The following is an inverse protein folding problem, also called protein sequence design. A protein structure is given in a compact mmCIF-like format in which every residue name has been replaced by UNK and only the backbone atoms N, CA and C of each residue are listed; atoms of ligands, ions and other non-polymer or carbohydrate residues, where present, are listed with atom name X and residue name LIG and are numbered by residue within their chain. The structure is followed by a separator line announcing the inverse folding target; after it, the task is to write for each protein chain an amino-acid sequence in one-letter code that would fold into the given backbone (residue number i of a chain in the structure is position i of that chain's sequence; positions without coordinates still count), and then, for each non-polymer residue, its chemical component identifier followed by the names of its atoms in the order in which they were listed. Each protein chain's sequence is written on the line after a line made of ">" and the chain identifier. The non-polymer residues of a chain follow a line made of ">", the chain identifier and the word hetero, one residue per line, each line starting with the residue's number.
data_IF_132790990008
#
_entry.id   IF_132790990008
#
_cell.length_a   1.000
_cell.length_b   1.000
_cell.length_c   1.000
_cell.angle_alpha   90.00
_cell.angle_beta   90.00
_cell.angle_gamma   90.00
#
_symmetry.space_group_name_H-M   'P 1'
#
loop_
_entity.id
_entity.type
_entity.pdbx_description
1 polymer ?
#
# COMPACT_ATOMS: atom_id res chain seq x y z
N UNK A 1 -20.41 6.81 17.30
CA UNK A 1 -19.00 6.63 17.10
C UNK A 1 -18.93 7.54 16.04
N UNK A 2 -18.01 8.37 15.85
CA UNK A 2 -17.54 9.40 14.93
C UNK A 2 -16.54 8.76 13.70
N UNK A 3 -16.94 8.38 12.75
CA UNK A 3 -15.98 8.09 11.94
C UNK A 3 -14.86 9.23 11.43
N UNK A 4 -13.46 9.45 11.92
CA UNK A 4 -12.96 10.06 11.85
C UNK A 4 -12.91 9.75 9.81
N UNK A 5 -13.33 10.46 8.83
CA UNK A 5 -12.94 10.21 7.86
C UNK A 5 -11.22 10.34 7.63
N UNK A 6 -10.46 9.42 7.33
CA UNK A 6 -8.87 9.92 7.19
C UNK A 6 -9.21 11.07 6.01
N UNK A 7 -8.21 12.17 6.19
CA UNK A 7 -8.27 13.17 5.12
C UNK A 7 -7.81 12.76 4.13
N UNK A 8 -7.07 11.93 3.40
CA UNK A 8 -6.51 11.57 2.01
C UNK A 8 -8.16 10.51 1.64
N UNK A 9 -8.79 10.07 1.93
CA UNK A 9 -10.32 9.60 1.18
C UNK A 9 -10.56 10.23 0.99
N UNK A 10 -11.13 11.13 1.90
CA UNK A 10 -11.56 12.69 1.58
C UNK A 10 -10.83 13.58 0.19
N UNK A 11 -10.46 13.59 0.42
CA UNK A 11 -9.66 14.25 -0.90
C UNK A 11 -9.55 13.34 -1.84
N UNK A 12 -8.98 12.38 -1.96
CA UNK A 12 -9.52 10.97 -2.84
C UNK A 12 -11.16 11.18 -3.66
N UNK A 13 -11.74 11.41 -2.85
CA UNK A 13 -13.47 11.06 -2.98
C UNK A 13 -13.28 12.86 -4.54
N UNK A 14 -13.28 13.84 -3.49
CA UNK A 14 -13.38 15.45 -4.27
C UNK A 14 -12.61 15.10 -6.13
N UNK A 15 -11.44 14.20 -5.78
CA UNK A 15 -10.78 14.36 -6.83
C UNK A 15 -11.56 13.61 -8.23
N UNK A 16 -12.05 12.25 -7.58
CA UNK A 16 -12.57 11.28 -8.46
C UNK A 16 -13.93 11.80 -8.93
N UNK A 17 -14.53 12.25 -8.15
CA UNK A 17 -15.54 13.32 -8.17
C UNK A 17 -15.83 13.61 -9.15
N UNK A 18 -14.53 15.05 -8.86
CA UNK A 18 -14.53 15.86 -10.08
C UNK A 18 -14.31 15.27 -11.62
N UNK A 19 -13.50 14.40 -11.64
CA UNK A 19 -13.00 13.09 -12.65
C UNK A 19 -14.16 12.92 -13.32
N UNK A 20 -15.18 12.36 -12.47
CA UNK A 20 -16.71 11.84 -13.25
C UNK A 20 -17.40 13.28 -13.99
N UNK A 21 -17.60 13.95 -13.01
CA UNK A 21 -18.02 15.26 -13.68
C UNK A 21 -17.84 15.78 -14.61
N UNK A 22 -16.35 16.29 -14.87
CA UNK A 22 -15.58 16.27 -15.95
C UNK A 22 -16.19 15.91 -17.11
N UNK A 23 -16.06 14.34 -17.05
CA UNK A 23 -16.44 13.03 -17.68
C UNK A 23 -17.33 13.20 -18.39
N UNK A 24 -18.61 13.70 -18.14
CA UNK A 24 -19.68 13.61 -18.46
C UNK A 24 -19.70 15.15 -19.01
N UNK A 25 -19.57 15.94 -18.25
CA UNK A 25 -19.64 17.54 -18.50
C UNK A 25 -18.69 17.83 -19.70
N UNK A 26 -17.69 17.23 -20.43
CA UNK A 26 -16.97 17.57 -21.77
C UNK A 26 -18.06 16.87 -22.57
N UNK A 27 -18.72 16.23 -22.13
CA UNK A 27 -19.93 15.14 -23.30
C UNK A 27 -21.50 15.75 -23.09
N UNK A 28 -21.74 17.01 -21.94
CA UNK A 28 -23.06 17.46 -21.90
C UNK A 28 -23.00 18.30 -21.87
N UNK A 29 -23.30 19.55 -22.77
CA UNK A 29 -22.93 21.12 -22.56
C UNK A 29 -23.59 21.58 -21.06
N UNK A 30 -23.20 22.18 -20.18
CA UNK A 30 -23.60 23.31 -19.16
C UNK A 30 -24.43 23.29 -18.58
N UNK A 31 -24.03 21.95 -17.85
CA UNK A 31 -24.74 22.08 -16.29
C UNK A 31 -23.83 21.73 -15.10
N UNK A 32 -24.37 22.49 -13.83
CA UNK A 32 -23.81 22.56 -12.77
C UNK A 32 -24.52 20.64 -12.15
N UNK A 33 -23.79 20.11 -12.66
CA UNK A 33 -24.25 18.66 -12.49
C UNK A 33 -23.80 17.88 -11.13
N UNK A 34 -24.52 17.76 -10.45
CA UNK A 34 -24.15 17.23 -9.22
C UNK A 34 -25.40 15.81 -9.35
N UNK A 35 -24.07 14.68 -9.63
CA UNK A 35 -24.62 13.20 -9.33
C UNK A 35 -25.00 12.95 -8.34
N UNK A 36 -25.19 13.20 -7.53
CA UNK A 36 -26.07 13.02 -5.94
C UNK A 36 -26.95 12.84 -6.20
N UNK A 37 -28.05 13.82 -6.48
CA UNK A 37 -28.80 14.29 -7.08
C UNK A 37 -29.76 13.50 -8.08
N UNK A 38 -29.10 12.66 -9.26
CA UNK A 38 -29.33 12.32 -10.26
C UNK A 38 -30.68 11.07 -9.73
N UNK A 39 -31.56 10.92 -10.80
CA UNK A 39 -32.32 9.50 -10.56
C UNK A 39 -31.21 8.58 -11.26
N UNK A 40 -31.82 7.35 -10.65
CA UNK A 40 -30.96 5.91 -10.44
C UNK A 40 -30.56 5.76 -12.29
N UNK A 41 -31.61 5.48 -13.04
CA UNK A 41 -31.00 5.71 -14.82
C UNK A 41 -30.78 6.59 -15.18
N UNK A 42 -30.53 7.73 -14.71
CA UNK A 42 -29.53 8.97 -14.99
C UNK A 42 -28.16 8.51 -14.90
N UNK A 43 -28.39 8.41 -13.57
CA UNK A 43 -27.01 7.81 -12.93
C UNK A 43 -26.52 7.02 -13.60
N UNK A 44 -27.24 5.13 -14.26
CA UNK A 44 -26.69 4.13 -14.64
C UNK A 44 -26.05 4.75 -16.06
N UNK A 45 -26.82 5.28 -17.00
CA UNK A 45 -26.25 5.56 -18.52
C UNK A 45 -25.02 6.87 -18.20
N UNK A 46 -25.20 7.59 -17.30
CA UNK A 46 -23.67 8.50 -17.01
C UNK A 46 -22.87 7.69 -16.66
N UNK A 47 -22.44 7.16 -15.79
CA UNK A 47 -21.76 5.52 -15.14
C UNK A 47 -21.14 4.84 -16.57
N UNK A 48 -22.41 3.95 -17.27
CA UNK A 48 -21.72 3.37 -18.24
C UNK A 48 -21.16 3.88 -19.34
N UNK A 49 -21.24 5.50 -19.95
CA UNK A 49 -20.06 6.31 -20.88
C UNK A 49 -19.10 6.58 -20.12
N UNK A 50 -18.98 6.49 -18.89
CA UNK A 50 -18.23 7.48 -17.86
C UNK A 50 -16.82 6.09 -18.31
N UNK A 51 -17.05 4.80 -17.73
CA UNK A 51 -16.43 4.20 -17.74
C UNK A 51 -15.17 3.66 -19.47
N UNK A 52 -16.03 3.80 -20.42
CA UNK A 52 -15.11 3.68 -22.00
C UNK A 52 -14.45 5.14 -22.07
N UNK A 53 -15.13 6.34 -21.44
CA UNK A 53 -14.70 7.25 -21.14
C UNK A 53 -13.44 8.08 -20.71
N UNK A 54 -13.64 7.50 -19.51
CA UNK A 54 -12.74 7.73 -18.33
C UNK A 54 -11.06 7.80 -18.89
N UNK A 55 -10.40 9.28 -18.84
CA UNK A 55 -9.19 9.69 -19.43
C UNK A 55 -8.25 10.49 -18.33
N UNK A 56 -6.87 10.21 -17.91
CA UNK A 56 -5.85 10.86 -17.21
C UNK A 56 -6.13 12.35 -18.16
N UNK A 57 -5.61 13.74 -17.22
CA UNK A 57 -5.57 15.00 -17.84
C UNK A 57 -4.35 14.78 -19.10
N UNK A 58 -3.60 13.25 -19.10
CA UNK A 58 -3.05 13.92 -20.63
C UNK A 58 -3.60 13.24 -21.67
N UNK A 59 -4.98 13.03 -21.65
CA UNK A 59 -5.84 11.80 -22.57
C UNK A 59 -5.21 10.36 -22.51
N UNK A 60 -4.94 9.91 -21.93
CA UNK A 60 -4.44 8.24 -21.15
C UNK A 60 -5.39 7.98 -20.57
N UNK A 61 -5.91 6.24 -21.25
CA UNK A 61 -6.58 5.74 -20.78
C UNK A 61 -6.08 5.28 -19.26
N UNK A 62 -6.79 5.33 -17.85
CA UNK A 62 -6.91 4.87 -16.71
C UNK A 62 -6.46 3.44 -16.96
N UNK A 63 -5.29 2.98 -16.00
CA UNK A 63 -5.26 1.82 -15.39
C UNK A 63 -6.48 0.80 -15.01
N UNK A 64 -6.16 -0.58 -14.12
CA UNK A 64 -7.52 -1.04 -13.99
C UNK A 64 -7.74 -0.80 -12.13
N UNK A 65 -6.80 -0.33 -11.41
CA UNK A 65 -6.50 -0.16 -10.17
C UNK A 65 -7.44 1.51 -9.79
N UNK A 66 -6.58 1.98 -11.17
CA UNK A 66 -7.27 3.92 -10.99
C UNK A 66 -8.68 3.87 -11.25
N UNK A 67 -9.29 3.06 -11.89
CA UNK A 67 -10.72 2.63 -12.37
C UNK A 67 -11.21 1.98 -11.33
N UNK A 68 -10.89 0.93 -10.34
CA UNK A 68 -11.44 0.51 -9.36
C UNK A 68 -11.57 1.47 -8.14
N UNK A 69 -10.35 2.32 -7.68
CA UNK A 69 -10.48 3.31 -6.92
C UNK A 69 -11.17 4.64 -7.40
N UNK A 70 -11.95 4.76 -8.12
CA UNK A 70 -12.78 5.70 -8.88
C UNK A 70 -13.98 5.11 -8.62
N UNK A 71 -14.16 4.20 -9.01
CA UNK A 71 -15.36 3.52 -8.61
C UNK A 71 -15.90 3.36 -7.07
N UNK A 72 -15.16 2.98 -6.19
CA UNK A 72 -15.19 2.66 -4.73
C UNK A 72 -15.60 4.33 -4.13
N UNK A 73 -14.09 5.18 -4.72
CA UNK A 73 -15.02 6.62 -4.36
C UNK A 73 -16.24 7.20 -4.59
N UNK A 74 -16.72 6.54 -6.11
CA UNK A 74 -17.93 6.89 -5.99
C UNK A 74 -19.48 6.62 -5.57
N UNK A 75 -19.11 4.91 -5.39
CA UNK A 75 -19.85 4.58 -4.48
C UNK A 75 -20.00 5.39 -2.87
N UNK A 76 -18.72 5.28 -2.52
CA UNK A 76 -18.80 5.58 -1.23
C UNK A 76 -19.35 7.47 -1.43
N UNK A 77 -19.59 8.14 -2.14
CA UNK A 77 -19.96 9.73 -1.73
C UNK A 77 -21.59 9.29 -2.20
N UNK A 78 -22.07 8.70 -2.96
CA UNK A 78 -23.30 8.72 -3.12
C UNK A 78 -24.15 7.78 -1.78
N UNK A 79 -23.79 6.63 -1.36
CA UNK A 79 -24.04 6.40 0.11
C UNK A 79 -23.98 7.28 1.13
N UNK A 80 -23.16 7.99 1.08
CA UNK A 80 -22.91 9.52 2.03
C UNK A 80 -24.60 10.24 1.80
N UNK A 81 -24.79 10.46 0.63
CA UNK A 81 -25.93 10.99 0.06
C UNK A 81 -27.08 10.61 0.53
N UNK A 82 -26.86 8.91 0.91
CA UNK A 82 -28.55 8.36 1.40
C UNK A 82 -28.47 6.81 0.33
N UNK A 83 -27.82 6.82 -0.96
CA UNK A 83 -28.25 6.26 -1.81
C UNK A 83 -28.20 4.53 -1.25
N UNK A 84 -28.92 3.71 -1.50
CA UNK A 84 -29.40 2.21 -1.28
C UNK A 84 -28.36 1.51 -1.97
N UNK A 85 -28.66 1.31 -3.20
CA UNK A 85 -27.74 0.74 -4.17
C UNK A 85 -26.16 0.87 -3.56
N UNK A 86 -25.41 -0.28 -4.45
CA UNK A 86 -24.44 -0.82 -4.36
C UNK A 86 -23.48 -0.75 -5.68
N UNK A 87 -23.11 0.08 -6.42
CA UNK A 87 -22.12 0.17 -7.94
C UNK A 87 -21.35 -0.88 -7.83
N UNK A 88 -20.76 -1.09 -6.95
CA UNK A 88 -19.50 -2.24 -6.76
C UNK A 88 -20.07 -3.32 -7.20
N UNK A 89 -21.23 -3.76 -6.43
CA UNK A 89 -21.79 -5.07 -6.28
C UNK A 89 -21.95 -5.66 -8.15
N UNK A 90 -21.75 -7.14 -8.05
CA UNK A 90 -21.96 -7.28 -9.37
C UNK A 90 -23.96 -8.00 -9.41
N UNK A 91 -24.37 -8.17 -8.80
CA UNK A 91 -25.82 -8.18 -8.48
C UNK A 91 -26.78 -6.74 -8.46
N UNK A 92 -25.62 -5.92 -8.37
CA UNK A 92 -26.91 -4.74 -8.47
C UNK A 92 -27.71 -4.17 -9.53
N UNK A 93 -28.99 -5.01 -9.90
CA UNK A 93 -29.56 -4.90 -10.99
C UNK A 93 -30.29 -3.10 -11.54
N UNK A 94 -30.33 -2.22 -10.53
CA UNK A 94 -30.21 -1.06 -11.18
C UNK A 94 -29.00 -0.41 -12.12
N UNK A 95 -28.04 -1.28 -11.98
CA UNK A 95 -26.57 -0.27 -12.89
C UNK A 95 -26.37 -1.57 -13.93
N UNK A 96 -26.85 -2.45 -14.46
CA UNK A 96 -26.28 -3.68 -15.24
C UNK A 96 -25.14 -3.10 -16.56
N UNK A 97 -25.99 -2.06 -17.18
CA UNK A 97 -24.98 -1.23 -18.24
C UNK A 97 -23.70 -0.69 -17.60
N UNK A 98 -23.47 0.39 -16.73
CA UNK A 98 -22.35 0.65 -16.01
C UNK A 98 -21.57 -0.52 -15.53
N UNK A 99 -22.08 -1.90 -14.83
CA UNK A 99 -21.84 -2.84 -14.51
C UNK A 99 -20.63 -3.87 -15.71
N UNK A 100 -21.90 -3.90 -16.69
CA UNK A 100 -20.97 -4.26 -17.99
C UNK A 100 -20.37 -3.47 -18.92
N UNK A 101 -19.97 -2.66 -18.66
CA UNK A 101 -19.07 -1.38 -19.42
C UNK A 101 -17.34 -1.38 -18.16
N UNK A 102 -17.51 -1.24 -17.34
CA UNK A 102 -16.79 -1.46 -16.42
C UNK A 102 -16.21 -2.59 -16.42
N UNK A 103 -16.50 -4.06 -16.53
CA UNK A 103 -15.84 -4.98 -16.54
C UNK A 103 -15.22 -4.96 -18.24
N UNK A 104 -16.23 -4.79 -19.22
CA UNK A 104 -15.86 -4.81 -20.64
C UNK A 104 -14.55 -3.89 -20.62
N UNK A 105 -14.63 -2.68 -20.19
CA UNK A 105 -13.44 -2.01 -19.96
C UNK A 105 -11.70 -2.32 -19.32
N UNK A 106 -12.16 -3.32 -17.89
CA UNK A 106 -11.09 -3.58 -17.42
C UNK A 106 -11.16 -5.01 -18.08
N UNK A 107 -11.85 -5.25 -18.83
CA UNK A 107 -11.03 -6.72 -19.60
C UNK A 107 -9.96 -6.49 -20.59
N UNK A 108 -10.47 -4.91 -21.62
CA UNK A 108 -9.74 -5.08 -22.76
C UNK A 108 -8.24 -4.42 -21.78
N UNK A 109 -8.29 -3.71 -21.09
CA UNK A 109 -7.00 -3.34 -20.22
C UNK A 109 -5.97 -4.32 -19.92
N UNK A 110 -6.85 -5.24 -19.54
CA UNK A 110 -5.81 -6.69 -18.95
C UNK A 110 -5.49 -7.29 -20.71
N UNK A 111 -6.14 -7.38 -21.29
CA UNK A 111 -5.33 -7.81 -22.83
C UNK A 111 -4.27 -6.90 -23.36
N UNK A 112 -4.54 -5.31 -23.00
CA UNK A 112 -3.40 -4.63 -23.32
C UNK A 112 -2.02 -4.82 -22.30
N UNK A 113 -2.36 -5.48 -21.31
CA UNK A 113 -1.20 -5.48 -20.23
C UNK A 113 -1.05 -4.57 -19.00
N UNK A 114 -2.42 -3.59 -18.83
CA UNK A 114 -2.18 -2.22 -18.34
C UNK A 114 -2.95 -2.43 -17.30
N UNK A 115 -3.19 -3.74 -17.01
CA UNK A 115 -4.03 -4.50 -15.52
C UNK A 115 -3.14 -4.78 -14.61
N UNK A 116 -1.70 -5.06 -14.93
CA UNK A 116 -0.21 -4.80 -13.93
C UNK A 116 0.09 -3.73 -13.80
N UNK A 117 0.07 -3.08 -12.21
CA UNK A 117 1.15 -2.59 -11.79
C UNK A 117 2.55 -2.95 -12.16
N UNK A 118 3.31 -1.61 -12.77
CA UNK A 118 4.87 -2.16 -13.30
C UNK A 118 5.32 -1.59 -11.50
N UNK A 119 5.73 -2.77 -10.86
CA UNK A 119 6.67 -2.64 -10.16
C UNK A 119 8.21 -2.72 -10.50
N UNK A 120 8.35 -1.64 -9.46
CA UNK A 120 10.01 -1.56 -9.77
C UNK A 120 10.92 -2.69 -9.92
N UNK A 121 12.01 -2.41 -10.59
CA UNK A 121 12.66 -3.72 -10.88
C UNK A 121 13.23 -4.14 -9.43
N UNK A 122 13.42 -5.69 -8.96
CA UNK A 122 14.14 -6.24 -7.94
C UNK A 122 15.45 -5.40 -8.25
N UNK A 123 16.09 -5.42 -6.61
CA UNK A 123 17.25 -4.70 -6.83
C UNK A 123 17.85 -6.45 -7.03
N UNK A 124 19.06 -6.06 -8.02
CA UNK A 124 19.62 -7.30 -8.12
C UNK A 124 21.01 -8.00 -7.05
N UNK A 125 21.11 -9.09 -7.38
CA UNK A 125 22.17 -9.15 -6.16
C UNK A 125 23.28 -8.45 -6.25
N UNK A 126 23.86 -8.46 -7.21
CA UNK A 126 25.30 -7.12 -7.65
C UNK A 126 24.92 -6.01 -6.95
N UNK A 127 23.84 -5.14 -7.28
CA UNK A 127 22.98 -4.02 -6.16
C UNK A 127 23.27 -4.32 -4.95
N UNK A 128 22.73 -5.25 -4.14
CA UNK A 128 22.40 -5.77 -3.07
C UNK A 128 23.87 -5.96 -2.22
N UNK A 129 24.64 -6.22 -2.91
CA UNK A 129 26.62 -6.30 -2.83
C UNK A 129 26.59 -5.33 -2.77
N UNK A 130 26.74 -3.98 -3.43
CA UNK A 130 27.38 -3.08 -3.71
C UNK A 130 26.69 -2.17 -2.61
N UNK A 131 25.26 -2.27 -2.09
CA UNK A 131 24.62 -1.53 -0.78
C UNK A 131 25.05 -1.85 0.41
N UNK A 132 25.26 -3.14 0.70
CA UNK A 132 26.13 -3.72 1.85
C UNK A 132 27.23 -3.31 1.68
N UNK A 133 28.18 -3.57 1.09
CA UNK A 133 29.72 -3.02 1.04
C UNK A 133 29.79 -1.47 0.86
N UNK A 134 29.09 -0.65 1.05
CA UNK A 134 28.91 0.61 0.88
C UNK A 134 29.32 1.51 2.40
N UNK A 135 30.37 2.53 2.29
CA UNK A 135 30.74 3.14 3.58
C UNK A 135 29.50 3.22 4.77
N UNK A 136 28.30 3.64 4.04
CA UNK A 136 27.09 4.22 4.80
C UNK A 136 26.54 2.94 5.53
N UNK A 137 26.81 1.48 4.98
CA UNK A 137 26.77 0.64 5.63
C UNK A 137 27.21 0.05 6.42
N UNK A 138 28.63 0.23 6.72
CA UNK A 138 30.08 -0.03 7.00
C UNK A 138 29.77 -0.15 8.65
N UNK A 139 29.31 -1.48 9.52
CA UNK A 139 28.95 -1.60 11.06
C UNK A 139 29.91 -0.89 11.80
N UNK A 140 31.16 -0.86 11.53
CA UNK A 140 32.68 -0.27 11.99
C UNK A 140 32.80 1.20 11.60
N UNK A 141 32.08 1.82 10.63
CA UNK A 141 32.25 3.10 10.25
C UNK A 141 32.06 4.13 11.40
N UNK A 142 31.30 3.85 12.06
CA UNK A 142 30.87 4.61 13.40
C UNK A 142 29.42 4.53 13.68
N UNK A 143 28.85 5.10 14.61
CA UNK A 143 27.30 5.10 14.81
C UNK A 143 26.09 4.82 14.39
N UNK A 144 26.13 6.13 13.33
CA UNK A 144 25.13 6.48 12.33
C UNK A 144 25.43 5.57 11.09
N UNK A 145 26.82 4.90 10.72
CA UNK A 145 26.55 3.54 9.78
C UNK A 145 25.75 2.18 10.02
N UNK A 146 26.28 1.97 11.59
CA UNK A 146 25.35 0.91 11.97
C UNK A 146 24.15 1.26 12.29
N UNK A 147 23.82 2.40 13.11
CA UNK A 147 22.25 3.08 12.70
C UNK A 147 21.72 2.25 11.45
N UNK A 148 22.26 3.17 10.35
CA UNK A 148 21.97 2.78 8.98
C UNK A 148 22.07 0.98 8.52
N UNK A 149 22.76 0.88 8.82
CA UNK A 149 22.61 -1.18 8.52
C UNK A 149 21.53 -1.61 9.31
N UNK A 150 21.03 -1.29 10.74
CA UNK A 150 20.24 -2.08 11.28
C UNK A 150 19.19 -1.31 10.47
N UNK A 151 19.00 -0.08 10.31
CA UNK A 151 17.70 0.49 9.82
C UNK A 151 17.36 -0.24 8.54
N UNK A 152 18.40 -0.72 7.44
CA UNK A 152 18.40 -1.81 6.20
C UNK A 152 17.86 -2.90 6.48
N UNK A 153 18.49 -3.46 7.28
CA UNK A 153 18.22 -4.89 7.70
C UNK A 153 17.24 -4.89 7.99
N UNK A 154 16.41 -4.46 9.07
CA UNK A 154 14.98 -3.85 9.55
C UNK A 154 13.65 -4.11 8.30
N UNK A 155 14.33 -2.79 7.59
CA UNK A 155 13.06 -2.45 6.21
C UNK A 155 13.49 -4.22 5.51
N UNK A 156 14.69 -4.72 5.43
CA UNK A 156 14.93 -5.51 3.98
C UNK A 156 14.06 -7.23 4.96
N UNK A 157 14.83 -7.35 5.69
CA UNK A 157 13.69 -8.99 6.63
C UNK A 157 12.16 -8.59 7.03
N UNK A 158 12.16 -7.25 7.19
CA UNK A 158 10.87 -7.53 7.76
C UNK A 158 9.67 -5.84 7.30
N UNK A 159 9.62 -5.70 6.50
CA UNK A 159 8.94 -4.21 5.82
C UNK A 159 8.33 -5.03 4.77
N UNK A 160 7.06 -5.84 4.98
CA UNK A 160 6.21 -6.05 4.08
C UNK A 160 4.64 -4.96 3.51
N UNK A 161 4.47 -4.09 4.35
CA UNK A 161 3.68 -3.09 4.04
C UNK A 161 4.29 -1.16 4.41
N UNK A 162 5.62 -1.46 3.75
CA UNK A 162 6.05 0.26 4.19
C UNK A 162 6.44 0.67 4.99
N UNK A 163 7.13 2.17 5.16
CA UNK A 163 7.33 2.17 6.28
C UNK A 163 6.91 2.92 7.87
N UNK A 164 5.68 2.87 7.25
CA UNK A 164 4.51 3.04 8.04
C UNK A 164 4.79 2.64 9.69
N UNK A 165 4.95 1.18 9.61
CA UNK A 165 5.32 0.36 10.82
C UNK A 165 6.36 0.26 11.39
N UNK A 166 7.13 0.27 10.78
CA UNK A 166 8.87 0.60 10.81
C UNK A 166 8.88 1.86 11.83
N UNK A 167 8.22 3.00 11.63
CA UNK A 167 8.25 4.14 12.26
C UNK A 167 8.07 3.97 14.11
N UNK A 168 6.72 3.14 14.63
CA UNK A 168 6.87 3.00 15.89
C UNK A 168 7.29 1.42 16.39
N UNK A 169 8.30 0.64 15.89
CA UNK A 169 9.06 -0.06 16.30
C UNK A 169 10.10 0.53 17.34
N UNK A 170 10.08 -0.40 18.70
CA UNK A 170 10.49 -0.36 19.77
C UNK A 170 11.79 -1.38 19.88
N UNK A 171 12.56 -1.42 20.80
CA UNK A 171 13.22 -2.56 21.50
C UNK A 171 12.94 -3.87 21.60
N UNK A 172 11.70 -3.31 22.11
CA UNK A 172 10.41 -4.76 22.52
C UNK A 172 9.54 -5.61 21.47
N UNK A 173 9.19 -4.40 20.48
CA UNK A 173 9.05 -5.15 19.21
C UNK A 173 10.00 -6.52 18.74
N UNK A 174 11.11 -6.87 19.10
CA UNK A 174 12.12 -7.67 18.72
C UNK A 174 12.51 -8.37 19.32
N UNK A 175 12.29 -9.81 19.34
CA UNK A 175 13.32 -10.80 20.29
C UNK A 175 14.56 -11.71 19.30
N UNK A 176 15.17 -12.02 19.82
CA UNK A 176 16.86 -12.86 19.42
C UNK A 176 15.91 -14.57 20.18
N UNK A 177 16.44 -15.11 19.08
CA UNK A 177 16.08 -16.88 19.25
C UNK A 177 16.84 -17.55 19.11
N UNK A 178 17.30 -18.86 19.07
CA UNK A 178 18.42 -19.43 18.92
C UNK A 178 17.60 -20.48 18.04
N UNK A 179 17.91 -20.95 16.77
CA UNK A 179 17.90 -21.86 16.09
C UNK A 179 18.73 -23.36 17.03
N UNK A 180 17.87 -24.17 17.14
CA UNK A 180 18.45 -25.37 17.84
C UNK A 180 18.73 -26.90 17.04
N UNK A 181 18.42 -25.97 15.72
CA UNK A 181 19.28 -27.39 14.65
C UNK A 181 20.58 -26.94 14.39
N UNK A 182 20.80 -25.64 14.43
CA UNK A 182 22.14 -24.86 13.62
C UNK A 182 22.73 -24.57 14.69
N UNK A 183 22.37 -24.00 16.10
CA UNK A 183 23.07 -23.41 16.79
C UNK A 183 22.70 -21.79 16.70
N UNK A 184 22.04 -20.96 15.39
CA UNK A 184 22.07 -19.96 14.82
C UNK A 184 21.29 -18.99 15.52
N UNK A 185 21.65 -17.67 15.60
CA UNK A 185 20.57 -16.54 16.42
C UNK A 185 20.00 -16.00 15.41
N UNK A 186 18.89 -15.65 15.44
CA UNK A 186 17.96 -14.84 14.46
C UNK A 186 17.09 -14.18 15.31
N UNK A 187 16.68 -12.83 14.82
CA UNK A 187 16.13 -11.71 15.07
C UNK A 187 14.41 -12.13 14.65
N UNK A 188 13.49 -11.97 15.62
CA UNK A 188 12.15 -11.57 15.11
C UNK A 188 11.30 -11.10 15.85
N UNK A 189 10.04 -10.54 15.07
CA UNK A 189 9.38 -9.52 16.11
C UNK A 189 8.37 -10.56 17.14
N UNK A 190 8.09 -9.99 18.28
CA UNK A 190 7.52 -10.50 19.06
C UNK A 190 5.54 -10.83 18.90
N UNK A 191 5.31 -9.46 18.37
CA UNK A 191 3.80 -9.49 17.95
C UNK A 191 3.76 -9.58 16.36
N UNK A 192 2.79 -10.25 15.88
CA UNK A 192 2.49 -10.20 14.14
C UNK A 192 1.74 -8.94 14.28
N UNK A 193 2.00 -8.57 13.39
CA UNK A 193 0.67 -7.19 12.92
C UNK A 193 -0.25 -7.29 12.35
N UNK A 194 -1.24 -7.13 13.28
CA UNK A 194 -2.95 -7.86 13.22
C UNK A 194 -3.09 -6.99 12.23
N UNK A 195 -3.52 -7.69 10.79
CA UNK A 195 -4.18 -7.16 9.49
C UNK A 195 -5.20 -6.03 9.58
N UNK A 196 -5.11 -4.91 9.64
CA UNK A 196 -6.40 -4.18 9.28
C UNK A 196 -7.40 -4.29 8.41
N UNK A 197 -6.87 -5.57 7.35
CA UNK A 197 -7.91 -5.41 6.53
C UNK A 197 -7.96 -7.30 5.87
N UNK A 198 -7.54 -8.42 6.82
CA UNK A 198 -7.70 -9.83 6.59
C UNK A 198 -8.02 -10.39 7.49
N UNK A 199 -8.89 -10.93 8.13
CA UNK A 199 -9.09 -11.58 9.14
C UNK A 199 -9.25 -13.58 9.22
N UNK A 200 -9.03 -13.57 7.53
CA UNK A 200 -8.96 -14.88 6.75
C UNK A 200 -7.57 -15.33 6.29
N UNK A 201 -7.29 -16.52 6.77
CA UNK A 201 -5.98 -17.75 6.82
C UNK A 201 -5.32 -17.25 7.78
N UNK A 202 -5.06 -18.22 8.69
CA UNK A 202 -3.74 -18.14 9.77
C UNK A 202 -2.91 -18.54 9.34
N UNK A 203 -2.62 -19.48 8.02
CA UNK A 203 -1.69 -19.84 7.58
C UNK A 203 -0.35 -19.00 7.03
N UNK A 204 -0.67 -17.87 6.49
CA UNK A 204 0.76 -16.70 6.12
C UNK A 204 1.35 -15.94 7.35
N UNK A 205 1.11 -16.41 8.26
CA UNK A 205 1.81 -15.37 9.48
C UNK A 205 3.01 -16.43 10.06
N UNK A 206 3.83 -15.84 8.58
CA UNK A 206 5.51 -15.94 8.65
C UNK A 206 5.81 -14.55 9.02
N UNK A 207 6.03 -13.79 10.11
CA UNK A 207 6.98 -12.76 10.37
C UNK A 207 8.04 -13.35 9.64
N UNK A 208 9.04 -12.45 8.54
CA UNK A 208 10.27 -12.44 8.42
C UNK A 208 11.32 -13.01 9.77
N UNK A 209 11.94 -13.49 9.42
CA UNK A 209 12.93 -13.59 9.99
C UNK A 209 14.67 -12.79 9.83
N UNK A 210 15.44 -12.56 10.49
CA UNK A 210 16.65 -11.77 10.32
C UNK A 210 17.65 -12.93 10.99
N UNK A 211 18.23 -13.91 10.10
CA UNK A 211 19.45 -14.53 10.56
C UNK A 211 20.65 -14.03 11.34
N UNK A 212 21.27 -14.91 11.68
CA UNK A 212 22.93 -14.29 12.16
C UNK A 212 23.81 -15.30 10.54
N UNK A 213 25.08 -14.19 10.03
CA UNK A 213 25.84 -14.84 9.56
C UNK A 213 27.09 -14.90 9.85
N UNK A 214 27.20 -16.46 9.90
CA UNK A 214 28.85 -16.30 10.83
C UNK A 214 30.25 -16.13 9.59
N UNK A 215 30.95 -15.46 11.06
CA UNK A 215 32.16 -14.83 10.37
C UNK A 215 32.35 -13.65 9.34
N UNK A 216 30.66 -12.89 9.34
CA UNK A 216 30.25 -12.18 8.24
C UNK A 216 30.40 -10.37 8.78
N UNK A 217 31.11 -10.05 8.46
CA UNK A 217 31.14 -8.49 9.51
C UNK A 217 29.58 -7.43 9.15
N UNK A 218 29.14 -7.69 8.46
CA UNK A 218 27.30 -7.23 8.04
C UNK A 218 26.63 -8.25 8.84
N UNK A 219 27.18 -9.43 9.36
CA UNK A 219 25.94 -9.78 10.16
C UNK A 219 25.01 -9.01 10.41
N UNK A 220 23.48 -9.41 10.19
CA UNK A 220 22.66 -8.66 10.42
C UNK A 220 22.40 -8.74 12.03
N UNK A 221 22.15 -9.96 12.53
CA UNK A 221 22.15 -9.86 14.16
C UNK A 221 23.08 -9.37 15.13
N UNK A 222 24.37 -9.45 14.41
CA UNK A 222 24.93 -8.98 15.72
C UNK A 222 25.15 -7.31 15.24
N UNK A 223 24.94 -6.91 13.94
CA UNK A 223 24.75 -5.19 13.91
C UNK A 223 23.58 -5.18 14.59
N UNK A 224 22.34 -5.93 14.52
CA UNK A 224 21.42 -5.15 15.54
C UNK A 224 21.71 -5.29 17.35
N UNK A 225 22.38 -6.42 17.28
CA UNK A 225 22.56 -6.49 19.03
C UNK A 225 23.82 -5.53 19.39
N UNK A 226 25.12 -5.11 19.01
CA UNK A 226 25.61 -4.01 18.67
C UNK A 226 24.72 -2.89 18.54
N UNK A 227 23.91 -2.28 17.78
CA UNK A 227 22.97 -0.92 18.17
C UNK A 227 22.11 -1.18 19.23
N UNK A 228 21.39 -2.37 19.73
CA UNK A 228 20.37 -1.88 20.75
C UNK A 228 21.37 -1.92 22.05
N UNK A 229 22.84 -2.09 22.17
CA UNK A 229 23.70 -2.14 23.42
C UNK A 229 24.24 -0.44 23.67
N UNK A 230 24.34 -0.07 22.06
CA UNK A 230 24.91 1.50 22.51
C UNK A 230 23.62 2.39 22.07
N UNK A 231 22.61 2.15 21.79
CA UNK A 231 21.55 2.62 21.48
C UNK A 231 20.98 3.75 22.64
N UNK A 232 20.69 4.69 23.85
CA UNK A 232 20.54 5.62 24.43
C UNK A 232 19.04 4.44 25.21
N UNK A 233 19.28 4.56 26.59
CA UNK A 233 17.70 3.67 27.57
C UNK A 233 16.73 4.39 27.64
N UNK A 234 17.09 6.14 26.95
CA UNK A 234 15.63 7.10 27.09
C UNK A 234 15.46 6.71 25.75
N UNK A 235 15.91 6.48 24.75
CA UNK A 235 15.49 6.46 23.27
C UNK A 235 14.43 5.06 23.17
N UNK A 236 13.21 5.16 23.63
CA UNK A 236 11.99 3.58 22.91
C UNK A 236 12.25 3.28 21.77
N UNK A 237 12.13 4.72 20.78
CA UNK A 237 12.13 3.84 19.14
C UNK A 237 13.23 3.43 18.92
N UNK A 238 13.62 2.98 17.92
CA UNK A 238 14.23 2.06 17.06
C UNK A 238 14.64 2.61 16.10
N UNK A 239 14.00 3.64 15.47
CA UNK A 239 13.63 4.78 13.92
C UNK A 239 13.99 6.29 15.09
N UNK A 240 14.81 6.57 14.12
CA UNK A 240 14.86 8.33 14.51
C UNK A 240 14.05 9.27 13.57
N UNK A 241 13.06 9.42 13.77
CA UNK A 241 12.25 10.46 13.02
C UNK A 241 13.17 11.79 12.30
N UNK A 242 13.48 11.78 10.88
CA UNK A 242 14.09 12.86 10.19
C UNK A 242 13.14 13.77 10.16
#
# INVERSE_FOLDING_TARGET
>A
MHNLENKNTADNEKKESRTFIQTISCREIGEDLNFCEFSEEKLEKHLAKFWFAARTKNGQIYNIGSLETIRYSLNRVLKRYGHKFDITKRECTAFTASIKAYEDTTTELKQEGKGFTKSHAAVSPEELYDIYHSRHLDPDAGPRALQNKVQWDMRFYFARRGSKNMYNMTKTTFTIKMDEKTGMQYVVKVEDETTKNHKQNEHDIVTGYMPAINDDKYCPVKSFINYTQAHPPDSEKLCISH
#
